data_IF_888506421857
#
_entry.id   IF_888506421857
#
_cell.length_a   1.000
_cell.length_b   1.000
_cell.length_c   1.000
_cell.angle_alpha   90.00
_cell.angle_beta   90.00
_cell.angle_gamma   90.00
#
_symmetry.space_group_name_H-M   'P 1'
#
loop_
_entity.id
_entity.type
_entity.pdbx_description
1 polymer ?
#
# COMPACT_ATOMS: atom_id res chain seq x y z
N UNK A 1 6.27 -19.63 -50.88
CA UNK A 1 6.65 -18.67 -49.46
C UNK A 1 5.73 -19.17 -48.39
N UNK A 2 6.00 -19.64 -47.03
CA UNK A 2 5.06 -19.45 -45.75
C UNK A 2 5.46 -18.37 -45.26
N UNK A 3 3.64 -17.56 -44.74
CA UNK A 3 4.19 -16.24 -44.70
C UNK A 3 3.75 -16.72 -42.55
N UNK A 4 4.70 -15.88 -41.79
CA UNK A 4 4.74 -16.21 -40.53
C UNK A 4 2.96 -15.84 -40.11
N UNK A 5 2.42 -15.95 -39.33
CA UNK A 5 1.09 -16.14 -39.19
C UNK A 5 1.43 -15.40 -37.46
N UNK A 6 1.56 -14.00 -37.03
CA UNK A 6 1.99 -13.28 -35.97
C UNK A 6 0.67 -13.40 -35.13
N UNK A 7 0.06 -13.78 -34.07
CA UNK A 7 -0.67 -13.57 -32.88
C UNK A 7 -1.00 -11.89 -32.20
N UNK A 8 -1.68 -11.45 -32.57
CA UNK A 8 -1.92 -10.48 -32.55
C UNK A 8 -2.58 -10.49 -30.74
N UNK A 9 -1.90 -10.99 -29.96
CA UNK A 9 -2.95 -10.79 -28.41
C UNK A 9 -3.72 -9.48 -28.17
N UNK A 10 -4.95 -9.35 -28.14
CA UNK A 10 -5.29 -7.92 -27.84
C UNK A 10 -4.88 -8.09 -26.41
N UNK A 11 -4.54 -7.25 -25.57
CA UNK A 11 -4.94 -7.04 -24.71
C UNK A 11 -5.83 -6.48 -23.71
N UNK A 12 -6.26 -7.10 -22.97
CA UNK A 12 -7.59 -6.47 -22.41
C UNK A 12 -7.22 -5.31 -21.77
N UNK A 13 -8.11 -3.98 -21.97
CA UNK A 13 -8.33 -2.65 -20.87
C UNK A 13 -8.36 -3.25 -19.44
N UNK A 14 -7.54 -2.81 -18.84
CA UNK A 14 -8.06 -3.48 -17.84
C UNK A 14 -9.16 -2.07 -17.23
N UNK A 15 -10.75 -2.48 -16.82
CA UNK A 15 -11.31 -1.54 -16.46
C UNK A 15 -11.10 -1.40 -15.28
N UNK A 16 -10.19 -0.19 -14.98
CA UNK A 16 -9.79 0.39 -13.75
C UNK A 16 -11.05 1.50 -13.00
N UNK A 17 -12.44 0.54 -12.20
CA UNK A 17 -13.72 1.16 -12.10
C UNK A 17 -13.70 1.75 -11.11
N UNK A 18 -13.38 1.04 -9.56
CA UNK A 18 -13.64 1.16 -8.61
C UNK A 18 -12.23 0.85 -7.37
N UNK A 19 -11.38 -0.05 -8.00
CA UNK A 19 -10.03 0.03 -7.03
C UNK A 19 -9.46 1.11 -7.40
N UNK A 20 -9.17 1.73 -8.42
CA UNK A 20 -8.31 2.58 -8.80
C UNK A 20 -8.65 4.05 -8.01
N UNK A 21 -9.95 4.03 -7.99
CA UNK A 21 -10.70 5.19 -6.98
C UNK A 21 -10.07 5.31 -5.66
N UNK A 22 -10.25 4.24 -5.18
CA UNK A 22 -9.62 3.75 -3.82
C UNK A 22 -8.06 4.08 -3.62
N UNK A 23 -7.05 3.41 -4.14
CA UNK A 23 -5.82 4.03 -4.41
C UNK A 23 -5.65 5.73 -4.91
N UNK A 24 -6.34 6.23 -4.71
CA UNK A 24 -6.33 7.81 -5.08
C UNK A 24 -6.29 8.47 -3.32
N UNK A 25 -7.73 7.49 -2.90
CA UNK A 25 -7.30 7.94 -0.79
C UNK A 25 -6.81 7.55 -0.31
N UNK A 26 -6.12 6.27 -0.89
CA UNK A 26 -5.22 5.26 0.01
C UNK A 26 -3.57 6.20 0.77
N UNK A 27 -3.24 7.46 -0.06
CA UNK A 27 -2.64 8.18 0.89
C UNK A 27 -2.85 8.63 2.19
N UNK A 28 -3.82 9.69 1.99
CA UNK A 28 -4.81 9.63 2.68
C UNK A 28 -5.15 8.90 4.15
N UNK A 29 -5.98 7.97 3.70
CA UNK A 29 -6.06 7.10 4.95
C UNK A 29 -4.76 6.03 5.30
N UNK A 30 -3.41 6.02 4.78
CA UNK A 30 -2.75 5.92 5.42
C UNK A 30 -1.74 6.72 6.44
N UNK A 31 -2.01 7.83 6.92
CA UNK A 31 -1.70 9.04 6.75
C UNK A 31 -2.66 8.91 8.04
N UNK A 32 -3.58 9.05 8.26
CA UNK A 32 -4.65 8.87 9.49
C UNK A 32 -4.47 7.52 10.02
N UNK A 33 -4.44 6.68 9.67
CA UNK A 33 -4.03 5.31 10.13
C UNK A 33 -2.63 5.51 11.26
N UNK A 34 -1.69 6.29 10.61
CA UNK A 34 -0.34 6.06 10.73
C UNK A 34 -0.85 7.49 11.98
N UNK A 35 -1.11 8.04 11.62
CA UNK A 35 -1.74 8.79 13.39
C UNK A 35 -2.00 8.23 14.28
N UNK A 36 -3.33 7.43 14.26
CA UNK A 36 -4.33 6.77 15.21
C UNK A 36 -3.11 5.95 15.75
N UNK A 37 -2.40 5.09 14.85
CA UNK A 37 -1.53 4.08 15.25
C UNK A 37 -0.33 4.88 16.50
N UNK A 38 0.41 5.98 15.88
CA UNK A 38 0.82 6.82 16.80
C UNK A 38 0.74 6.75 17.90
N UNK A 39 -0.66 7.56 18.33
CA UNK A 39 -1.15 7.81 19.24
C UNK A 39 -1.85 6.49 20.08
N UNK A 40 -1.99 5.23 19.44
CA UNK A 40 -2.10 3.75 20.41
C UNK A 40 -0.99 4.19 20.88
N UNK A 41 0.22 3.99 20.08
CA UNK A 41 1.62 4.08 20.91
C UNK A 41 2.33 4.27 21.98
N UNK A 42 1.51 5.80 22.07
CA UNK A 42 2.26 6.65 23.30
C UNK A 42 1.45 6.39 24.43
N UNK A 43 0.15 5.44 24.17
CA UNK A 43 -0.85 5.05 25.30
C UNK A 43 -0.11 3.77 25.79
N UNK A 44 0.16 3.37 25.22
CA UNK A 44 0.95 2.33 25.67
C UNK A 44 1.91 2.49 26.57
N UNK A 45 2.35 1.87 27.69
CA UNK A 45 4.09 1.91 28.31
C UNK A 45 4.87 1.86 27.48
N UNK A 46 6.16 2.12 27.70
CA UNK A 46 7.53 1.81 27.36
C UNK A 46 7.54 0.35 27.15
N UNK A 47 7.20 -0.57 28.40
CA UNK A 47 7.50 -2.29 28.69
C UNK A 47 5.81 -2.79 28.46
N UNK A 48 5.01 -2.07 27.75
CA UNK A 48 3.69 -3.16 27.22
C UNK A 48 4.17 -4.22 25.72
N UNK A 49 4.55 -5.25 26.06
CA UNK A 49 4.63 -5.67 24.74
C UNK A 49 3.81 -5.59 23.87
N UNK A 50 4.25 -5.40 22.37
CA UNK A 50 2.72 -5.03 21.13
C UNK A 50 3.01 -7.03 21.19
N UNK A 51 0.68 -6.79 20.75
CA UNK A 51 -0.14 -8.14 20.98
C UNK A 51 0.82 -8.77 19.17
N UNK A 52 0.36 -9.84 19.12
CA UNK A 52 0.86 -10.48 17.66
C UNK A 52 -0.08 -9.85 16.48
N UNK A 53 -1.38 -9.40 16.49
CA UNK A 53 -2.11 -8.89 15.73
C UNK A 53 -1.85 -7.07 15.41
N UNK A 54 -1.40 -6.69 16.45
CA UNK A 54 -0.50 -5.50 16.55
C UNK A 54 0.74 -4.99 15.06
N UNK A 55 1.52 -6.40 15.13
CA UNK A 55 2.89 -6.51 14.60
C UNK A 55 2.84 -6.76 13.09
N UNK A 56 1.35 -7.76 12.92
CA UNK A 56 1.14 -7.80 12.10
C UNK A 56 0.39 -6.52 10.75
N UNK A 57 -0.44 -5.56 12.00
CA UNK A 57 -1.00 -3.95 11.09
C UNK A 57 0.13 -3.29 10.97
N UNK A 58 1.45 -3.49 12.21
CA UNK A 58 2.53 -2.47 11.59
C UNK A 58 3.33 -3.08 10.48
N UNK A 59 3.32 -4.42 10.82
CA UNK A 59 4.14 -4.91 8.80
C UNK A 59 3.23 -4.54 7.85
N UNK A 60 1.77 -5.08 7.44
CA UNK A 60 1.20 -4.42 6.52
C UNK A 60 1.15 -2.85 6.20
N UNK A 61 1.10 -2.09 7.61
CA UNK A 61 1.37 -0.89 7.15
C UNK A 61 2.75 -0.63 6.91
N UNK A 62 3.60 -0.77 7.38
CA UNK A 62 4.89 -0.65 6.75
C UNK A 62 4.80 -0.90 5.29
N UNK A 63 4.12 -2.32 4.92
CA UNK A 63 4.13 -2.25 3.33
C UNK A 63 3.57 -1.25 2.61
N UNK A 64 2.24 -0.85 2.84
CA UNK A 64 1.69 0.33 2.19
C UNK A 64 2.71 1.20 1.97
N UNK A 65 3.32 1.98 3.52
CA UNK A 65 3.76 2.87 3.20
C UNK A 65 5.10 2.76 2.16
N UNK A 66 5.49 1.87 1.58
CA UNK A 66 6.70 1.47 0.81
C UNK A 66 6.02 1.30 -0.52
N UNK A 67 4.57 0.88 -1.20
CA UNK A 67 4.27 0.46 -2.19
C UNK A 67 3.51 2.21 -2.24
N UNK A 68 3.08 2.89 -1.26
CA UNK A 68 1.96 4.17 -1.63
C UNK A 68 2.99 5.52 -1.63
N UNK A 69 3.73 5.11 -0.50
CA UNK A 69 4.81 6.45 0.01
C UNK A 69 6.13 6.50 -0.79
N UNK A 70 6.34 4.99 -1.97
CA UNK A 70 7.76 5.23 -2.71
C UNK A 70 8.17 6.96 -3.36
N UNK A 71 6.78 7.29 -3.03
CA UNK A 71 7.57 8.90 -4.20
C UNK A 71 8.35 9.55 -3.61
N UNK A 72 8.53 9.64 -2.30
CA UNK A 72 8.94 10.64 -1.00
C UNK A 72 9.99 10.54 -0.42
N UNK A 73 10.88 9.45 -0.69
CA UNK A 73 12.23 9.07 -0.40
C UNK A 73 13.15 9.76 -1.17
N UNK A 74 13.43 11.00 -1.37
CA UNK A 74 14.80 12.04 -1.56
C UNK A 74 15.69 11.44 -0.97
N UNK A 75 16.83 10.53 -1.47
CA UNK A 75 17.99 10.82 -0.48
C UNK A 75 18.19 12.01 -0.22
N UNK A 76 18.13 12.67 0.71
CA UNK A 76 19.38 13.82 1.20
C UNK A 76 19.86 13.76 2.50
#
# INVERSE_FOLDING_TARGET
MKSPRTRTVKGTPKQGSGLSKLLIYAPIALELLSLIRRSQKKKRGKYVKARKRDRALDFLLGQARRTVGSGKRGRR
#
